data_IF_439322795865
#
_entry.id   IF_439322795865
#
_cell.length_a   1.000
_cell.length_b   1.000
_cell.length_c   1.000
_cell.angle_alpha   90.00
_cell.angle_beta   90.00
_cell.angle_gamma   90.00
#
_symmetry.space_group_name_H-M   'P 1'
#
loop_
_entity.id
_entity.type
_entity.pdbx_description
1 polymer ?
#
# COMPACT_ATOMS: atom_id res chain seq x y z
N UNK A 1 23.65 15.56 19.22
CA UNK A 1 22.89 14.68 19.72
C UNK A 1 21.46 14.89 19.93
N UNK A 2 20.64 14.71 19.64
CA UNK A 2 19.14 14.89 19.88
C UNK A 2 18.80 14.36 20.51
N UNK A 3 18.29 14.99 22.09
CA UNK A 3 16.97 14.25 23.03
C UNK A 3 15.40 13.97 22.77
N UNK A 4 15.02 13.91 21.55
CA UNK A 4 14.05 13.83 21.34
C UNK A 4 13.54 12.27 21.22
N UNK A 5 12.97 11.94 21.89
CA UNK A 5 12.05 10.87 21.98
C UNK A 5 10.40 10.24 21.22
N UNK A 6 9.77 11.61 20.89
CA UNK A 6 9.23 11.55 20.46
C UNK A 6 8.71 12.32 19.14
N UNK A 7 8.61 12.33 18.20
CA UNK A 7 8.02 12.97 16.70
C UNK A 7 6.83 12.71 16.56
N UNK A 8 5.84 13.67 16.20
CA UNK A 8 4.78 13.75 15.80
C UNK A 8 4.26 14.22 14.54
N UNK A 9 4.32 14.20 13.14
CA UNK A 9 4.26 13.83 11.87
C UNK A 9 2.96 14.07 11.67
N UNK A 10 1.69 13.67 12.58
CA UNK A 10 0.57 13.04 11.88
C UNK A 10 -0.30 14.23 11.07
N UNK A 11 -1.23 13.89 10.32
CA UNK A 11 -1.94 14.42 10.05
C UNK A 11 -1.74 15.37 8.93
N UNK A 12 -0.27 15.08 7.94
CA UNK A 12 0.55 16.05 7.05
C UNK A 12 -0.15 15.64 5.68
N UNK A 13 0.75 16.38 4.98
CA UNK A 13 0.64 15.63 3.36
C UNK A 13 2.00 14.95 2.91
N UNK A 14 2.61 14.68 3.81
CA UNK A 14 4.07 13.72 3.77
C UNK A 14 3.79 12.55 2.54
N UNK A 15 3.95 12.30 1.70
CA UNK A 15 4.52 11.61 0.66
C UNK A 15 6.12 11.16 0.46
N UNK A 16 6.19 9.92 0.23
CA UNK A 16 7.31 9.10 -0.22
C UNK A 16 8.68 9.96 -0.38
N UNK A 17 8.56 10.98 -0.88
CA UNK A 17 9.68 11.65 -1.38
C UNK A 17 9.81 13.11 -0.76
N UNK A 18 9.08 13.27 0.61
CA UNK A 18 8.94 14.12 1.34
C UNK A 18 10.58 13.39 2.70
N UNK A 19 10.62 12.38 2.78
CA UNK A 19 11.58 11.61 3.69
C UNK A 19 12.41 11.35 3.04
N UNK A 20 13.74 11.87 3.43
CA UNK A 20 14.40 11.94 2.37
C UNK A 20 15.41 10.37 3.14
N UNK A 21 16.63 10.18 2.27
CA UNK A 21 17.24 9.05 2.92
C UNK A 21 18.45 9.40 4.27
N UNK A 22 18.42 8.84 5.30
CA UNK A 22 18.75 9.27 6.48
C UNK A 22 18.43 10.68 7.49
N UNK A 23 16.57 10.95 6.91
CA UNK A 23 16.25 11.75 7.87
C UNK A 23 16.29 11.85 9.55
N UNK A 24 16.48 10.44 9.70
CA UNK A 24 16.06 9.97 10.67
C UNK A 24 17.61 9.49 11.39
N UNK A 25 18.82 9.96 11.07
CA UNK A 25 20.54 9.65 11.52
C UNK A 25 20.79 10.46 13.07
N UNK A 26 19.96 11.35 12.97
CA UNK A 26 20.62 12.46 14.16
C UNK A 26 19.52 12.35 15.59
N UNK A 27 18.37 11.57 15.22
CA UNK A 27 17.31 11.15 16.41
C UNK A 27 17.46 10.09 17.00
N UNK A 28 18.97 9.77 17.56
CA UNK A 28 18.93 8.19 17.75
C UNK A 28 18.60 8.36 19.06
N UNK A 29 17.90 8.81 19.88
CA UNK A 29 17.44 8.54 20.79
C UNK A 29 15.70 8.56 20.98
N UNK A 30 15.09 8.09 19.31
CA UNK A 30 13.69 8.91 18.90
C UNK A 30 13.34 7.04 19.33
N UNK A 31 12.11 7.24 20.48
CA UNK A 31 11.23 6.03 20.97
C UNK A 31 9.98 5.80 20.32
N UNK A 32 9.49 7.12 19.89
CA UNK A 32 7.97 7.28 19.55
C UNK A 32 7.90 8.22 18.13
N UNK A 33 7.88 7.59 17.14
CA UNK A 33 7.44 7.93 15.64
C UNK A 33 6.04 8.14 14.70
N UNK A 34 5.32 8.91 15.15
CA UNK A 34 3.88 9.27 14.88
C UNK A 34 4.15 9.83 13.20
N UNK A 35 3.23 8.94 11.85
CA UNK A 35 3.07 9.24 10.57
C UNK A 35 2.23 9.28 9.74
N UNK A 36 0.97 9.11 11.47
CA UNK A 36 -0.44 8.39 10.62
C UNK A 36 -0.85 9.55 9.90
N UNK A 37 -1.91 9.48 8.97
CA UNK A 37 -2.64 10.83 8.45
C UNK A 37 -2.06 11.16 7.37
N UNK A 38 -0.92 10.35 6.44
CA UNK A 38 -0.52 11.19 5.77
C UNK A 38 -0.05 10.40 4.69
N UNK A 39 0.04 10.71 3.47
CA UNK A 39 0.20 10.11 2.04
C UNK A 39 1.10 9.16 2.10
N UNK A 40 1.96 8.70 2.81
CA UNK A 40 3.28 7.50 2.38
C UNK A 40 2.44 6.32 2.17
N UNK A 41 3.82 6.01 0.71
CA UNK A 41 3.12 5.03 -0.01
C UNK A 41 3.74 3.69 0.19
N UNK A 42 4.86 3.69 0.96
CA UNK A 42 5.86 2.98 1.45
C UNK A 42 5.95 3.39 3.02
N UNK A 43 6.72 2.32 3.83
CA UNK A 43 7.21 2.79 5.10
C UNK A 43 8.64 3.62 4.81
N UNK A 44 8.62 4.71 5.62
CA UNK A 44 10.10 5.38 5.48
C UNK A 44 11.27 4.41 5.75
N UNK A 45 12.30 4.47 4.63
CA UNK A 45 14.00 3.92 4.57
C UNK A 45 14.41 4.84 6.32
N UNK A 46 15.48 3.81 6.94
CA UNK A 46 16.66 4.42 7.52
C UNK A 46 15.79 4.43 8.78
N UNK A 47 14.58 3.52 9.81
CA UNK A 47 13.91 3.81 10.75
C UNK A 47 15.39 4.02 11.67
N UNK A 48 15.54 4.67 13.21
CA UNK A 48 16.16 4.85 13.78
C UNK A 48 16.18 3.53 14.59
N UNK A 49 17.43 3.30 15.51
CA UNK A 49 17.32 1.31 15.86
C UNK A 49 16.16 1.72 16.75
N UNK A 50 16.43 2.95 18.12
CA UNK A 50 15.70 3.39 19.32
C UNK A 50 14.34 3.16 19.48
N UNK A 51 13.99 2.88 18.08
CA UNK A 51 12.52 3.21 17.95
C UNK A 51 11.60 1.68 18.48
N UNK A 52 10.84 2.32 19.60
CA UNK A 52 9.52 1.00 20.09
C UNK A 52 8.38 1.31 19.07
N UNK A 53 7.45 2.62 18.82
CA UNK A 53 6.69 2.56 18.67
C UNK A 53 6.16 3.18 17.49
N UNK A 54 5.56 2.75 16.01
CA UNK A 54 5.42 3.52 14.89
C UNK A 54 4.27 3.13 14.28
N UNK A 55 3.73 4.42 13.93
CA UNK A 55 2.36 4.90 13.94
C UNK A 55 1.99 5.26 12.36
N UNK A 56 1.49 4.40 11.80
CA UNK A 56 1.41 4.76 10.08
C UNK A 56 0.16 4.34 9.58
N UNK A 57 -1.15 4.30 10.89
CA UNK A 57 -2.11 4.22 10.37
C UNK A 57 -2.52 5.49 9.71
N UNK A 58 -4.06 4.80 8.62
CA UNK A 58 -4.17 5.97 7.53
C UNK A 58 -3.52 6.61 6.41
N UNK A 59 -2.63 5.64 5.97
CA UNK A 59 -1.56 5.96 5.12
C UNK A 59 -1.88 5.27 3.55
N UNK A 60 -1.09 5.55 2.94
CA UNK A 60 -1.27 4.55 1.04
C UNK A 60 -0.55 3.56 0.98
N UNK A 61 0.02 3.34 2.27
CA UNK A 61 1.09 1.91 2.08
C UNK A 61 0.34 0.75 1.47
N UNK A 62 0.99 0.15 0.15
CA UNK A 62 0.48 -1.03 -0.18
C UNK A 62 1.41 -2.26 -0.21
N UNK A 63 2.22 -1.90 -0.05
CA UNK A 63 3.21 -2.92 0.29
C UNK A 63 4.34 -3.08 1.70
N UNK A 64 5.06 -4.57 2.02
CA UNK A 64 5.24 -3.94 3.21
C UNK A 64 6.92 -4.50 2.86
N UNK A 65 8.47 -4.42 1.98
CA UNK A 65 9.43 -4.90 2.35
C UNK A 65 9.64 -6.02 3.13
N UNK A 66 10.34 -7.20 2.81
CA UNK A 66 10.79 -7.78 3.70
C UNK A 66 11.87 -7.13 4.73
N UNK A 67 12.40 -6.77 4.44
CA UNK A 67 13.68 -5.54 5.04
C UNK A 67 13.06 -4.35 5.74
N UNK A 68 11.80 -3.97 6.12
CA UNK A 68 11.01 -2.75 6.25
C UNK A 68 11.82 -2.23 7.86
N UNK A 69 12.03 -3.41 8.87
CA UNK A 69 12.31 -3.60 10.07
C UNK A 69 13.12 -3.82 10.34
N UNK A 70 14.54 -4.20 9.45
CA UNK A 70 15.88 -4.57 9.83
C UNK A 70 16.67 -4.08 10.86
N UNK A 71 16.41 -2.59 10.52
CA UNK A 71 16.76 -1.44 11.33
C UNK A 71 16.34 -1.26 12.76
N UNK A 72 15.22 -1.71 12.81
CA UNK A 72 14.48 -1.32 14.17
C UNK A 72 13.98 -2.75 15.28
N UNK A 73 15.18 -2.99 15.87
CA UNK A 73 15.05 -4.51 16.69
C UNK A 73 14.28 -4.10 17.66
N UNK A 74 14.05 -2.69 18.63
CA UNK A 74 13.62 -2.65 19.54
C UNK A 74 12.28 -2.32 19.25
N UNK A 75 11.58 -2.21 18.28
CA UNK A 75 10.12 -2.31 18.16
C UNK A 75 9.02 -2.95 18.70
N UNK A 76 8.05 -2.39 19.58
CA UNK A 76 7.59 -2.74 20.55
C UNK A 76 5.54 -2.72 20.05
N UNK A 77 5.49 -1.88 18.99
CA UNK A 77 4.34 -1.65 18.60
C UNK A 77 4.74 -0.68 17.23
N UNK A 78 3.76 -1.44 15.99
CA UNK A 78 3.65 -1.00 14.82
C UNK A 78 2.15 -1.28 14.63
N UNK A 79 1.67 0.34 14.06
CA UNK A 79 0.30 0.29 13.68
C UNK A 79 0.02 0.64 12.47
N UNK A 80 -0.05 -0.07 11.20
CA UNK A 80 -0.74 0.00 9.95
C UNK A 80 -2.02 -0.23 9.97
N UNK A 81 -2.80 0.17 10.54
CA UNK A 81 -4.59 -0.11 10.64
C UNK A 81 -4.99 1.38 9.27
N UNK A 82 -6.08 0.83 8.55
CA UNK A 82 -6.31 1.86 7.46
C UNK A 82 -5.06 2.09 6.10
N UNK A 83 -4.34 0.97 5.97
CA UNK A 83 -3.35 1.21 4.47
C UNK A 83 -4.43 -0.26 3.50
N UNK A 84 -4.19 0.26 2.39
CA UNK A 84 -4.33 -0.70 1.45
C UNK A 84 -3.94 -1.51 1.41
N UNK A 85 -3.05 -2.20 2.60
CA UNK A 85 -2.16 -3.24 2.76
C UNK A 85 -2.81 -4.64 1.69
N UNK A 86 -1.66 -5.25 0.59
CA UNK A 86 -2.38 -6.48 -0.51
C UNK A 86 -2.18 -7.47 0.71
N UNK A 87 -2.54 -8.80 0.07
CA UNK A 87 -2.83 -9.65 0.77
C UNK A 87 -1.57 -10.53 0.82
N UNK A 88 -0.86 -10.55 -0.19
CA UNK A 88 0.68 -10.67 0.10
C UNK A 88 1.69 -9.67 0.52
N UNK A 89 1.26 -8.84 0.79
CA UNK A 89 2.20 -7.63 1.32
C UNK A 89 2.68 -7.58 2.19
N UNK A 90 2.65 -8.53 3.19
CA UNK A 90 3.08 -8.71 5.01
C UNK A 90 3.21 -10.37 4.92
N UNK A 91 4.93 -10.37 5.01
CA UNK A 91 5.34 -11.90 5.70
C UNK A 91 5.73 -11.85 6.69
N UNK A 92 5.51 -12.97 7.56
CA UNK A 92 5.74 -13.54 8.49
C UNK A 92 7.55 -13.29 8.78
N UNK A 93 8.15 -13.41 7.93
CA UNK A 93 9.93 -13.17 7.61
C UNK A 93 10.30 -12.10 7.66
N UNK A 94 9.11 -10.74 7.77
CA UNK A 94 9.16 -9.61 8.09
C UNK A 94 9.74 -9.31 9.52
N UNK A 95 9.49 -10.12 10.42
CA UNK A 95 9.18 -9.82 12.04
C UNK A 95 9.94 -10.74 12.79
N UNK A 96 10.54 -11.36 11.79
CA UNK A 96 11.26 -12.69 12.29
C UNK A 96 12.16 -12.06 13.59
N UNK A 97 13.06 -11.03 13.27
CA UNK A 97 13.65 -10.17 14.31
C UNK A 97 13.58 -9.08 15.61
N UNK A 98 12.18 -8.90 15.35
CA UNK A 98 11.43 -8.26 16.24
C UNK A 98 10.91 -8.74 17.42
N UNK A 99 11.97 -8.82 18.07
CA UNK A 99 11.62 -10.41 19.26
C UNK A 99 11.23 -9.24 20.99
N UNK A 100 11.10 -8.19 20.51
CA UNK A 100 10.28 -7.27 21.56
C UNK A 100 9.07 -6.66 20.87
N UNK A 101 8.53 -6.63 19.79
CA UNK A 101 6.96 -6.93 19.54
C UNK A 101 5.60 -7.33 20.17
N UNK A 102 4.85 -6.27 20.48
CA UNK A 102 3.58 -6.75 21.97
C UNK A 102 2.62 -6.28 20.87
N UNK A 103 2.73 -5.34 20.27
CA UNK A 103 1.24 -4.80 19.26
C UNK A 103 1.42 -5.08 17.51
N UNK A 104 1.07 -5.91 16.79
CA UNK A 104 0.97 -5.51 14.97
C UNK A 104 -0.63 -5.15 14.81
N UNK A 105 -0.82 -3.89 14.80
CA UNK A 105 -1.73 -3.61 14.47
C UNK A 105 -2.32 -3.48 12.44
N UNK A 106 -2.66 -4.60 11.87
CA UNK A 106 -2.26 -4.98 10.69
C UNK A 106 -3.92 -5.06 9.90
N UNK A 107 -4.87 -3.95 9.89
CA UNK A 107 -6.74 -3.79 9.62
C UNK A 107 -6.52 -3.33 8.67
N UNK A 108 -7.67 -3.94 8.17
CA UNK A 108 -8.26 -3.00 6.65
C UNK A 108 -9.16 -2.30 8.03
N UNK A 109 -8.92 -0.80 7.72
CA UNK A 109 -9.93 0.08 8.07
C UNK A 109 -11.60 -0.80 7.53
N UNK A 110 -12.73 -1.47 9.00
CA UNK A 110 -13.69 -1.28 8.31
C UNK A 110 -14.70 -0.75 7.33
N UNK A 111 -14.77 -0.36 6.55
CA UNK A 111 -15.00 0.95 5.74
C UNK A 111 -15.38 -0.40 4.28
N UNK A 112 -16.19 -0.87 4.10
CA UNK A 112 -16.98 -1.08 2.99
C UNK A 112 -15.61 -2.45 2.45
N UNK A 113 -15.53 -3.65 2.47
CA UNK A 113 -15.68 -4.92 1.63
C UNK A 113 -17.63 -4.93 1.58
N UNK A 114 -17.90 -4.28 0.83
CA UNK A 114 -19.45 -4.66 0.03
C UNK A 114 -18.73 -6.72 -0.70
N UNK A 115 -20.15 -6.74 -0.21
CA UNK A 115 -19.59 -8.60 -1.08
C UNK A 115 -19.87 -8.46 -2.78
N UNK A 116 -19.01 -8.33 -3.39
CA UNK A 116 -19.16 -8.83 -4.74
C UNK A 116 -18.99 -7.61 -5.92
N UNK A 117 -18.18 -7.23 -6.31
CA UNK A 117 -17.64 -7.09 -8.23
C UNK A 117 -16.35 -7.76 -8.08
N UNK A 118 -16.29 -9.12 -8.50
CA UNK A 118 -16.46 -9.49 -9.79
C UNK A 118 -15.70 -9.61 -11.05
N UNK A 119 -14.41 -10.34 -10.72
CA UNK A 119 -13.33 -10.68 -11.78
C UNK A 119 -13.62 -10.83 -12.80
N UNK A 120 -14.23 -9.80 -13.66
CA UNK A 120 -15.28 -10.25 -14.94
C UNK A 120 -14.64 -9.47 -15.73
N UNK A 121 -13.69 -8.76 -16.04
CA UNK A 121 -13.46 -8.19 -17.48
C UNK A 121 -12.13 -8.42 -17.53
N UNK A 122 -12.44 -9.26 -19.06
CA UNK A 122 -11.43 -9.31 -19.91
C UNK A 122 -11.33 -10.65 -20.75
N UNK A 123 -12.87 -11.26 -21.41
CA UNK A 123 -12.49 -12.05 -22.53
C UNK A 123 -14.26 -12.07 -23.38
N UNK A 124 -14.40 -11.43 -24.16
CA UNK A 124 -15.08 -11.28 -25.35
C UNK A 124 -15.15 -10.15 -26.63
N UNK A 125 -14.29 -10.39 -26.99
CA UNK A 125 -13.68 -9.87 -28.60
C UNK A 125 -12.83 -10.51 -29.56
N UNK A 126 -13.25 -11.62 -29.66
CA UNK A 126 -13.10 -13.00 -30.31
C UNK A 126 -13.96 -13.80 -30.95
N UNK A 127 -15.43 -13.18 -31.06
CA UNK A 127 -16.38 -14.49 -32.00
C UNK A 127 -17.39 -13.83 -32.49
N UNK A 128 -17.19 -12.25 -33.16
CA UNK A 128 -18.47 -12.05 -34.15
C UNK A 128 -18.44 -12.45 -35.67
N UNK A 129 -17.48 -12.47 -36.37
CA UNK A 129 -16.71 -12.75 -37.62
C UNK A 129 -17.20 -14.28 -37.87
N UNK A 130 -18.35 -15.27 -37.24
CA UNK A 130 -18.98 -16.16 -37.96
C UNK A 130 -19.79 -16.96 -38.24
N UNK A 131 -21.03 -16.05 -37.64
CA UNK A 131 -22.39 -16.40 -38.04
C UNK A 131 -23.64 -15.64 -38.68
N UNK A 132 -23.28 -16.09 -39.74
CA UNK A 132 -24.48 -15.01 -40.76
C UNK A 132 -26.00 -15.09 -40.65
N UNK A 133 -26.24 -13.81 -40.82
CA UNK A 133 -27.45 -13.96 -41.11
C UNK A 133 -27.77 -12.71 -42.70
N UNK A 134 -28.27 -13.83 -43.52
CA UNK A 134 -28.77 -13.14 -44.96
C UNK A 134 -29.84 -12.76 -44.75
N UNK A 135 -30.50 -11.95 -45.60
CA UNK A 135 -32.00 -11.46 -46.18
C UNK A 135 -32.44 -10.17 -46.56
N UNK A 136 -32.07 -9.79 -47.86
CA UNK A 136 -33.06 -9.19 -48.38
C UNK A 136 -32.69 -8.22 -49.12
N UNK A 137 -33.15 -7.75 -50.61
CA UNK A 137 -33.62 -6.93 -51.22
C UNK A 137 -33.56 -5.56 -51.74
N UNK A 138 -33.20 -5.78 -53.32
CA UNK A 138 -33.20 -4.22 -53.81
C UNK A 138 -32.58 -4.23 -55.23
N UNK A 139 -33.33 -4.45 -56.52
CA UNK A 139 -33.01 -4.64 -57.42
C UNK A 139 -32.54 -3.17 -57.95
N UNK A 140 -32.31 -2.80 -59.07
CA UNK A 140 -32.15 -1.94 -60.14
C UNK A 140 -30.78 -1.37 -60.91
N UNK A 141 -30.36 -2.40 -62.01
CA UNK A 141 -30.62 -1.93 -63.24
C UNK A 141 -29.57 -1.13 -63.77
N UNK A 142 -29.24 -1.63 -65.24
CA UNK A 142 -28.67 -0.87 -65.58
C UNK A 142 -26.94 -0.34 -66.12
N UNK A 143 -26.25 -1.25 -66.76
CA UNK A 143 -25.65 -0.76 -68.46
C UNK A 143 -24.10 -1.17 -68.60
N UNK A 144 -23.49 -1.35 -68.96
CA UNK A 144 -22.35 -1.66 -69.64
C UNK A 144 -22.29 -0.24 -70.82
N UNK A 145 -21.47 0.68 -70.52
CA UNK A 145 -20.71 1.02 -71.69
C UNK A 145 -19.21 1.14 -71.44
#
# INVERSE_FOLDING_TARGET
>A
MSKLKEINLANNQLKLNSIYQGAWQEVTELTTLDLSGNLLSHVPPDLPESLEFLHLQNNRISRLPDTAFDGTPNIKGIFLRFNPLSVNAVKESSFAHLVHLQVLDIGYGNAAQGPGVGEEEEKDLANWDRAGGGGGGGQSDDSEA
#
